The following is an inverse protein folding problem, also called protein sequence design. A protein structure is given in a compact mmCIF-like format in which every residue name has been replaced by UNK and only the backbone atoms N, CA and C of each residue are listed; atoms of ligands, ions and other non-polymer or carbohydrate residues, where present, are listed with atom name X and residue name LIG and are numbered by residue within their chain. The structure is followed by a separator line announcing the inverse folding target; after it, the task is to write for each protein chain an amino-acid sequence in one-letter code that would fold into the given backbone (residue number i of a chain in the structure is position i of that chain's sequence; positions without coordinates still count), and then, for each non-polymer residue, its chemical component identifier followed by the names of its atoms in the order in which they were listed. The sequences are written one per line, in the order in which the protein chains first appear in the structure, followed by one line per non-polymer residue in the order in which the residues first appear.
data_IF_488706263463
#
_entry.id   IF_488706263463
#
_cell.length_a   1.000
_cell.length_b   1.000
_cell.length_c   1.000
_cell.angle_alpha   90.00
_cell.angle_beta   90.00
_cell.angle_gamma   90.00
#
_symmetry.space_group_name_H-M   'P 1'
#
loop_
_entity.id
_entity.type
_entity.pdbx_description
1 polymer ?
#
# COMPACT_ATOMS: atom_id res chain seq x y z
N UNK A 1 -8.68 -8.51 0.46
CA UNK A 1 -7.47 -8.26 1.81
C UNK A 1 -6.60 -6.91 1.91
N UNK A 2 -6.01 -6.79 3.13
CA UNK A 2 -5.54 -5.65 3.18
C UNK A 2 -4.21 -5.52 3.62
N UNK A 3 -3.03 -5.13 3.71
CA UNK A 3 -2.02 -5.08 4.21
C UNK A 3 -1.10 -3.58 4.68
N UNK A 4 -1.12 -3.60 6.07
CA UNK A 4 -0.69 -2.15 6.64
C UNK A 4 0.49 -2.41 6.73
N UNK A 5 1.76 -2.45 6.31
CA UNK A 5 3.27 -2.71 6.43
C UNK A 5 3.96 -1.38 7.46
N UNK A 6 3.85 -2.13 9.00
CA UNK A 6 4.37 -1.04 9.49
C UNK A 6 5.87 -1.01 9.49
N UNK A 7 6.54 0.04 10.37
CA UNK A 7 8.04 -0.09 10.55
C UNK A 7 8.49 -1.30 11.64
N UNK A 8 7.38 -1.69 12.37
CA UNK A 8 7.59 -2.33 13.43
C UNK A 8 6.44 -3.49 13.11
N UNK A 9 6.67 -4.31 13.60
CA UNK A 9 5.58 -5.37 13.12
C UNK A 9 4.73 -5.97 14.50
N UNK A 10 3.82 -5.22 15.02
CA UNK A 10 3.19 -6.00 16.44
C UNK A 10 3.22 -7.40 16.34
N UNK A 11 3.96 -7.69 17.53
CA UNK A 11 4.02 -8.81 17.71
C UNK A 11 4.25 -10.21 17.14
N UNK A 12 4.82 -10.01 15.38
CA UNK A 12 5.83 -10.62 14.68
C UNK A 12 6.68 -10.25 13.66
N UNK A 13 8.04 -9.87 14.37
CA UNK A 13 8.76 -8.96 13.53
C UNK A 13 9.69 -10.09 12.88
N UNK A 14 9.64 -11.13 13.30
CA UNK A 14 9.81 -12.46 12.71
C UNK A 14 9.63 -12.49 10.90
N UNK A 15 8.57 -12.60 11.24
CA UNK A 15 7.53 -13.25 10.07
C UNK A 15 7.96 -12.28 8.73
N UNK A 16 8.09 -10.82 8.83
CA UNK A 16 8.50 -10.09 7.81
C UNK A 16 10.14 -10.03 7.45
N UNK A 17 11.19 -9.97 8.30
CA UNK A 17 12.32 -9.64 8.45
C UNK A 17 13.04 -10.58 7.64
N UNK A 18 12.76 -12.18 7.68
CA UNK A 18 12.57 -13.27 7.21
C UNK A 18 12.45 -13.19 5.52
N UNK A 19 11.35 -12.70 5.38
CA UNK A 19 10.81 -12.53 3.68
C UNK A 19 11.50 -11.53 2.98
N UNK A 20 11.68 -10.25 3.90
CA UNK A 20 12.89 -9.54 2.84
C UNK A 20 12.10 -7.77 3.89
N UNK A 21 12.29 -6.70 3.58
CA UNK A 21 12.36 -5.64 3.73
C UNK A 21 10.76 -5.05 3.38
N UNK A 22 9.90 -4.41 4.17
CA UNK A 22 8.46 -3.76 3.96
C UNK A 22 8.71 -2.15 3.65
N UNK A 23 8.41 -2.31 2.44
CA UNK A 23 8.86 -1.25 1.55
C UNK A 23 8.07 0.06 1.55
N UNK A 24 7.74 1.31 1.61
CA UNK A 24 6.19 2.37 1.85
C UNK A 24 6.64 3.77 1.67
N UNK A 25 6.16 4.46 1.27
CA UNK A 25 6.36 5.66 1.29
C UNK A 25 7.30 6.13 0.66
N UNK A 26 8.14 7.21 1.58
CA UNK A 26 9.34 7.91 0.40
C UNK A 26 10.75 6.82 0.41
N UNK A 27 10.88 6.03 1.24
CA UNK A 27 11.98 4.58 0.75
C UNK A 27 11.51 3.89 -0.04
N UNK A 28 10.47 4.15 -0.81
CA UNK A 28 10.15 3.24 -2.25
C UNK A 28 10.18 3.95 -2.97
N UNK A 29 10.45 3.96 -4.02
CA UNK A 29 10.78 4.59 -5.26
C UNK A 29 11.03 3.47 -6.01
N UNK A 30 11.22 2.61 -6.60
CA UNK A 30 11.09 1.91 -7.42
C UNK A 30 9.87 0.82 -7.32
N UNK A 31 8.88 0.61 -8.31
CA UNK A 31 8.15 -0.33 -9.12
C UNK A 31 8.36 -1.69 -8.22
N UNK A 32 10.13 -2.31 -8.61
CA UNK A 32 10.69 -3.67 -8.49
C UNK A 32 10.50 -3.56 -6.74
N UNK A 33 10.01 -2.77 -6.06
CA UNK A 33 10.63 -3.17 -4.10
C UNK A 33 9.17 -3.55 -3.96
N UNK A 34 8.03 -2.56 -4.50
CA UNK A 34 7.21 -3.05 -4.37
C UNK A 34 6.42 -4.91 -4.84
N UNK A 35 6.86 -5.13 -5.89
CA UNK A 35 6.89 -6.52 -6.90
C UNK A 35 7.23 -7.48 -5.71
N UNK A 36 8.95 -7.00 -4.78
CA UNK A 36 9.28 -7.92 -4.03
C UNK A 36 8.51 -8.05 -2.52
N UNK A 37 7.35 -7.09 -2.00
CA UNK A 37 6.59 -7.18 -1.26
C UNK A 37 5.20 -7.86 -1.30
N UNK A 38 5.10 -7.54 -2.73
CA UNK A 38 4.08 -8.56 -2.88
C UNK A 38 3.98 -9.85 -2.96
N UNK A 39 5.23 -9.86 -3.88
CA UNK A 39 5.79 -11.62 -3.62
C UNK A 39 5.82 -12.42 -2.43
N UNK A 40 6.85 -11.66 -1.51
CA UNK A 40 6.85 -12.22 0.32
C UNK A 40 5.32 -12.29 0.90
N UNK A 41 4.23 -11.49 0.57
CA UNK A 41 3.36 -11.78 1.18
C UNK A 41 2.34 -13.23 0.84
N UNK A 42 2.70 -13.18 -0.90
CA UNK A 42 1.94 -14.46 -1.06
C UNK A 42 3.03 -16.12 -0.84
N UNK A 43 3.93 -15.76 -0.32
CA UNK A 43 5.22 -17.05 -0.22
C UNK A 43 4.48 -17.15 1.02
N UNK A 44 4.91 -15.95 2.44
CA UNK A 44 4.70 -16.40 3.90
C UNK A 44 3.32 -16.79 4.31
N UNK A 45 2.04 -16.65 2.95
CA UNK A 45 0.86 -16.77 3.88
C UNK A 45 0.02 -17.46 2.63
N UNK A 46 -0.99 -18.07 3.28
CA UNK A 46 -2.02 -18.76 2.65
C UNK A 46 -2.74 -17.95 1.45
N UNK A 47 -2.55 -16.80 1.40
CA UNK A 47 -3.35 -15.88 0.91
C UNK A 47 -3.69 -16.09 -0.97
N UNK A 48 -2.32 -16.89 -1.41
CA UNK A 48 -2.80 -17.66 -2.40
C UNK A 48 -3.70 -18.71 -2.70
N UNK A 49 -3.97 -19.39 -1.90
CA UNK A 49 -5.43 -19.99 -1.57
C UNK A 49 -6.49 -19.79 -1.55
N UNK A 50 -6.40 -18.53 -0.73
CA UNK A 50 -8.04 -17.48 -0.82
C UNK A 50 -8.66 -16.83 -2.06
N UNK A 51 -9.79 -16.94 -2.53
CA UNK A 51 -10.37 -16.47 -3.28
C UNK A 51 -9.80 -15.05 -3.67
N UNK A 52 -9.62 -13.75 -2.61
CA UNK A 52 -8.88 -12.67 -2.85
C UNK A 52 -7.55 -12.49 -3.53
N UNK A 53 -7.02 -13.38 -3.06
CA UNK A 53 -5.58 -13.86 -3.26
C UNK A 53 -5.50 -14.39 -4.98
N UNK A 54 -6.06 -15.63 -5.44
CA UNK A 54 -6.85 -15.70 -6.76
C UNK A 54 -6.91 -14.74 -7.52
N UNK A 55 -7.75 -13.72 -7.46
CA UNK A 55 -8.23 -12.36 -7.56
C UNK A 55 -7.28 -11.42 -7.78
N UNK A 56 -5.93 -11.68 -7.38
CA UNK A 56 -4.96 -10.57 -6.98
C UNK A 56 -5.72 -9.23 -6.05
N UNK A 57 -6.63 -9.58 -5.56
CA UNK A 57 -7.27 -8.59 -4.61
C UNK A 57 -6.43 -8.35 -3.21
N UNK A 58 -5.89 -8.07 -3.43
CA UNK A 58 -4.78 -7.80 -2.29
C UNK A 58 -3.73 -6.11 -2.57
N UNK A 59 -4.16 -5.27 -1.53
CA UNK A 59 -3.90 -4.05 -1.71
C UNK A 59 -3.06 -3.59 -0.43
N UNK A 60 -1.96 -3.01 -0.63
CA UNK A 60 -0.97 -2.81 0.36
C UNK A 60 -0.58 -1.01 1.00
N UNK A 61 -0.83 -0.68 1.83
CA UNK A 61 -0.90 1.01 2.01
C UNK A 61 -0.11 1.13 3.57
N UNK A 62 0.84 2.04 3.10
CA UNK A 62 1.45 2.58 4.27
C UNK A 62 1.00 2.96 5.22
N UNK A 63 1.63 2.72 6.50
CA UNK A 63 0.28 2.60 7.67
C UNK A 63 -0.22 4.28 7.94
N UNK A 64 0.88 5.06 7.68
CA UNK A 64 0.24 6.59 7.95
C UNK A 64 -0.49 7.21 7.00
N UNK A 65 -1.21 6.37 5.79
CA UNK A 65 -2.24 6.49 5.15
C UNK A 65 -3.44 6.22 5.63
N UNK A 66 -3.38 5.03 6.58
CA UNK A 66 -4.81 4.78 7.48
C UNK A 66 -4.69 5.08 8.91
N UNK A 67 -3.94 5.83 9.29
CA UNK A 67 -3.52 5.81 10.71
C UNK A 67 -3.68 7.43 11.14
N UNK A 68 -2.87 8.36 10.42
CA UNK A 68 -2.47 9.20 10.70
C UNK A 68 -2.86 10.49 10.09
N UNK A 69 -2.43 11.02 10.30
CA UNK A 69 -2.93 13.15 9.29
C UNK A 69 -3.43 12.74 8.20
N UNK A 70 -3.07 12.00 7.38
CA UNK A 70 -3.03 11.55 6.23
C UNK A 70 -4.16 10.41 5.46
N UNK A 71 -5.01 9.78 6.61
CA UNK A 71 -6.62 8.69 6.58
C UNK A 71 -6.87 9.31 5.22
N UNK A 72 -7.17 10.79 5.07
CA UNK A 72 -8.06 11.00 4.22
C UNK A 72 -7.78 10.88 2.39
N UNK A 73 -6.12 10.32 2.78
CA UNK A 73 -5.94 10.11 1.26
C UNK A 73 -5.87 8.61 1.06
N UNK A 74 -5.84 7.81 1.87
CA UNK A 74 -5.40 6.12 2.45
C UNK A 74 -7.09 6.19 2.14
N UNK A 75 -7.98 6.91 2.61
CA UNK A 75 -9.69 6.51 2.17
C UNK A 75 -10.08 6.79 1.20
N UNK A 76 -9.86 7.66 0.39
CA UNK A 76 -9.86 7.49 -0.98
C UNK A 76 -9.41 6.71 -2.11
N UNK A 77 -8.09 6.30 -1.41
CA UNK A 77 -7.36 5.04 -2.42
C UNK A 77 -8.59 3.83 -2.11
N UNK A 78 -8.82 3.59 -1.08
CA UNK A 78 -9.19 2.54 -0.76
C UNK A 78 -10.71 2.36 -1.35
N UNK A 79 -11.35 3.87 -1.05
CA UNK A 79 -12.70 3.27 -1.94
C UNK A 79 -12.43 3.26 -3.46
N UNK A 80 -11.86 3.92 -4.11
CA UNK A 80 -10.71 3.40 -5.57
C UNK A 80 -10.50 2.20 -5.71
N UNK A 81 -10.43 1.22 -4.89
CA UNK A 81 -10.09 -0.10 -4.87
C UNK A 81 -11.27 -1.26 -4.79
N UNK A 82 -11.99 -0.40 -3.74
CA UNK A 82 -13.20 -1.26 -3.28
C UNK A 82 -14.31 -0.65 -4.51
N UNK A 83 -14.39 -0.03 -5.09
CA UNK A 83 -15.45 0.53 -6.09
C UNK A 83 -15.05 1.45 -7.12
N UNK A 84 -14.28 1.30 -7.70
CA UNK A 84 -13.61 1.76 -9.13
C UNK A 84 -14.73 2.05 -9.61
N UNK A 85 -15.99 1.84 -9.80
CA UNK A 85 -17.02 2.36 -10.87
C UNK A 85 -17.45 3.65 -10.23
N UNK A 86 -16.93 3.74 -9.02
CA UNK A 86 -17.87 4.96 -8.22
C UNK A 86 -16.80 6.28 -8.18
N UNK A 87 -15.46 5.84 -7.83
CA UNK A 87 -14.75 6.61 -7.28
C UNK A 87 -13.41 6.37 -8.47
N UNK A 88 -13.42 5.93 -9.39
CA UNK A 88 -12.36 5.93 -10.75
C UNK A 88 -12.34 6.87 -11.28
N UNK A 89 -12.87 8.00 -11.61
CA UNK A 89 -12.39 9.09 -11.58
C UNK A 89 -11.72 10.04 -10.69
N UNK A 90 -11.41 9.82 -9.50
CA UNK A 90 -10.79 10.51 -8.58
C UNK A 90 -9.55 10.39 -8.70
N UNK A 91 -8.46 11.45 -8.71
CA UNK A 91 -6.67 11.51 -9.02
C UNK A 91 -6.41 11.35 -7.76
N UNK A 92 -6.39 10.59 -6.71
CA UNK A 92 -5.96 10.58 -5.66
C UNK A 92 -4.56 11.28 -5.52
N UNK A 93 -3.30 10.58 -6.32
CA UNK A 93 -2.16 10.76 -6.91
C UNK A 93 -1.97 12.69 -6.58
N UNK A 94 -3.39 13.05 -7.46
CA UNK A 94 -3.14 14.51 -7.06
C UNK A 94 -3.47 15.16 -6.22
N UNK A 95 -4.12 14.33 -5.53
CA UNK A 95 -4.70 14.93 -4.39
C UNK A 95 -3.85 14.62 -2.89
N UNK A 96 -3.16 13.73 -3.29
CA UNK A 96 -2.53 13.68 -2.06
C UNK A 96 -1.31 14.59 -2.31
N UNK A 97 -0.21 14.91 -3.60
CA UNK A 97 0.72 15.81 -3.80
C UNK A 97 -0.01 17.13 -3.37
N UNK A 98 -1.02 17.36 -3.53
CA UNK A 98 -1.45 18.91 -3.16
C UNK A 98 -1.66 19.14 -1.41
N UNK A 99 -1.73 17.55 -0.85
CA UNK A 99 -1.77 17.54 0.49
C UNK A 99 -0.44 17.61 1.50
N UNK A 100 0.78 17.00 0.76
CA UNK A 100 2.01 17.30 0.94
C UNK A 100 2.63 18.84 0.96
N UNK A 101 2.44 19.14 -0.36
CA UNK A 101 2.59 20.12 -0.91
C UNK A 101 2.33 21.43 -0.37
N UNK A 102 1.22 21.81 -0.05
CA UNK A 102 0.50 23.05 0.94
C UNK A 102 0.40 22.79 1.94
N UNK A 103 0.08 21.56 2.54
CA UNK A 103 -0.55 21.90 4.28
C UNK A 103 0.63 21.04 5.35
N UNK A 104 2.11 20.13 4.83
CA UNK A 104 3.04 19.57 5.10
C UNK A 104 4.17 20.11 4.72
N UNK A 105 3.91 21.08 3.40
CA UNK A 105 5.44 21.55 2.99
C UNK A 105 6.43 21.11 2.75
N UNK A 106 6.40 19.90 2.52
CA UNK A 106 6.85 18.61 1.77
C UNK A 106 6.61 18.16 0.08
N UNK A 107 7.29 17.56 -0.09
CA UNK A 107 7.32 17.01 -1.74
C UNK A 107 6.70 15.80 -1.88
N UNK A 108 5.85 15.36 -2.27
CA UNK A 108 5.20 13.98 -2.70
C UNK A 108 5.68 13.15 -3.26
N UNK A 109 6.85 12.31 -2.61
CA UNK A 109 7.23 11.28 -3.37
C UNK A 109 7.40 9.85 -2.84
N UNK A 110 7.97 8.98 -3.46
CA UNK A 110 7.54 7.62 -2.85
C UNK A 110 6.34 6.88 -3.41
N UNK A 111 6.32 5.39 -3.18
CA UNK A 111 5.45 4.70 -3.28
C UNK A 111 4.51 4.49 -1.86
N UNK A 112 3.07 4.83 -2.01
CA UNK A 112 2.10 4.77 -0.69
C UNK A 112 1.58 3.47 -0.15
N UNK A 113 0.81 3.25 -2.05
CA UNK A 113 -0.07 2.20 -1.96
C UNK A 113 0.40 1.80 -3.14
N UNK A 114 -0.56 0.21 -3.17
CA UNK A 114 -0.42 -0.83 -3.98
C UNK A 114 -0.73 -1.93 -4.15
N UNK A 115 -1.04 -2.30 -5.20
CA UNK A 115 -2.28 -3.58 -6.01
C UNK A 115 -0.82 -4.78 -5.96
N UNK A 116 -1.90 -5.95 -5.71
CA UNK A 116 -0.90 -6.79 -6.74
C UNK A 116 -1.77 -6.87 -8.06
N UNK A 117 -2.35 -6.52 -8.10
CA UNK A 117 -3.17 -6.13 -9.63
C UNK A 117 -1.79 -5.57 -10.74
N UNK A 118 -1.67 -4.68 -10.12
CA UNK A 118 0.05 -3.52 -10.73
C UNK A 118 1.15 -4.24 -10.72
N UNK A 119 1.27 -5.41 -10.30
CA UNK A 119 2.27 -6.23 -10.24
C UNK A 119 2.17 -7.55 -11.27
N UNK A 120 2.65 -7.77 -12.17
CA UNK A 120 2.71 -9.17 -13.07
C UNK A 120 3.56 -10.53 -12.87
#
# INVERSE_FOLDING_TARGET
LFFCPANRVWGHPDAITLHGTWLGGYNCTDPADYQTVIDNIYEISSIGQMQAGKDRAVYVFHTDMLGASKRHIGVLQLGKYLYPELFGDIDVESYAREYFEKWLGAEYQGIWFYSAQDVQ
#
